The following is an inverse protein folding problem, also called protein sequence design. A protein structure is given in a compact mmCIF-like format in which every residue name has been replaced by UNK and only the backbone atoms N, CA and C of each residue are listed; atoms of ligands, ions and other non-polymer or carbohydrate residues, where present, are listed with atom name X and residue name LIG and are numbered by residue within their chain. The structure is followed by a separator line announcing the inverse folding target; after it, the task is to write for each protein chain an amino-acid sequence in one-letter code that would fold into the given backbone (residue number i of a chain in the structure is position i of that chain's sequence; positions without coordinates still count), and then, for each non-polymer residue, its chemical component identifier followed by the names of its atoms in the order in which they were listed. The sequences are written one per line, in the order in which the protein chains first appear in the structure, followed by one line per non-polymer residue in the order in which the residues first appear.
data_IF_593963687232
#
_entry.id   IF_593963687232
#
_cell.length_a   1.000
_cell.length_b   1.000
_cell.length_c   1.000
_cell.angle_alpha   90.00
_cell.angle_beta   90.00
_cell.angle_gamma   90.00
#
_symmetry.space_group_name_H-M   'P 1'
#
loop_
_entity.id
_entity.type
_entity.pdbx_description
1 polymer ?
#
# COMPACT_ATOMS: atom_id res chain seq x y z
N UNK A 1 -2.48 -29.85 11.60
CA UNK A 1 -2.78 -28.09 11.69
C UNK A 1 -3.93 -27.31 12.65
N UNK A 2 -3.69 -26.73 13.37
CA UNK A 2 -4.67 -26.30 14.28
C UNK A 2 -5.66 -25.34 13.09
N UNK A 3 -6.39 -25.32 13.40
CA UNK A 3 -7.51 -24.08 12.72
C UNK A 3 -7.25 -22.69 12.65
N UNK A 4 -6.86 -22.20 13.60
CA UNK A 4 -6.39 -20.96 13.91
C UNK A 4 -4.74 -20.47 13.09
N UNK A 5 -3.94 -21.06 12.89
CA UNK A 5 -2.79 -21.38 12.11
C UNK A 5 -3.15 -20.71 10.55
N UNK A 6 -4.18 -21.90 10.08
CA UNK A 6 -4.73 -21.99 8.65
C UNK A 6 -5.49 -20.61 8.83
N UNK A 7 -6.50 -19.88 9.45
CA UNK A 7 -7.13 -19.50 9.77
C UNK A 7 -6.23 -17.24 9.41
N UNK A 8 -5.12 -17.64 9.99
CA UNK A 8 -4.01 -16.70 10.26
C UNK A 8 -3.49 -16.87 8.84
N UNK A 9 -2.52 -17.78 8.47
CA UNK A 9 -2.72 -17.63 6.73
C UNK A 9 -3.07 -16.85 5.87
N UNK A 10 -4.43 -18.09 6.28
CA UNK A 10 -5.56 -17.30 5.13
C UNK A 10 -5.98 -15.61 5.09
N UNK A 11 -5.80 -14.95 6.47
CA UNK A 11 -6.07 -13.57 6.72
C UNK A 11 -4.77 -13.01 6.01
N UNK A 12 -3.62 -13.55 6.24
CA UNK A 12 -2.18 -12.51 5.52
C UNK A 12 -2.56 -12.37 3.91
N UNK A 13 -2.56 -13.95 3.28
CA UNK A 13 -3.13 -13.84 1.95
C UNK A 13 -3.83 -12.86 1.78
N UNK A 14 -4.96 -12.80 2.32
CA UNK A 14 -6.06 -11.32 1.84
C UNK A 14 -5.32 -10.34 2.10
N UNK A 15 -4.96 -9.98 2.56
CA UNK A 15 -4.24 -8.64 3.07
C UNK A 15 -2.99 -8.58 1.92
N UNK A 16 -2.12 -9.40 1.74
CA UNK A 16 -1.25 -9.44 0.72
C UNK A 16 -1.51 -8.91 -0.68
N UNK A 17 -3.21 -9.42 -1.10
CA UNK A 17 -3.80 -9.15 -2.31
C UNK A 17 -4.23 -7.52 -1.85
N UNK A 18 -4.91 -7.42 -0.76
CA UNK A 18 -5.35 -5.92 -0.57
C UNK A 18 -3.89 -4.85 -1.00
N UNK A 19 -3.39 -4.75 -0.37
CA UNK A 19 -2.05 -4.05 -0.42
C UNK A 19 -1.42 -4.21 -2.27
N UNK A 20 -1.46 -5.05 -2.48
CA UNK A 20 -1.14 -5.24 -4.35
C UNK A 20 -2.16 -4.56 -4.84
N UNK A 21 -3.72 -4.37 -4.73
CA UNK A 21 -4.74 -3.90 -5.27
C UNK A 21 -4.16 -1.95 -5.00
N UNK A 22 -4.40 -1.69 -3.22
CA UNK A 22 -3.86 -0.34 -3.09
C UNK A 22 -2.67 0.45 -3.62
N UNK A 23 -1.52 -0.73 -3.58
CA UNK A 23 -0.86 0.18 -4.95
C UNK A 23 -0.75 -0.28 -6.38
N UNK A 24 -1.49 -0.91 -6.62
CA UNK A 24 -1.63 -0.39 -8.17
C UNK A 24 -2.89 0.89 -8.37
N UNK A 25 -3.72 1.17 -7.29
CA UNK A 25 -4.50 2.44 -6.96
C UNK A 25 -3.59 3.12 -6.97
N UNK A 26 -2.70 3.38 -6.42
CA UNK A 26 -1.84 4.32 -5.74
C UNK A 26 -0.99 4.84 -7.14
N UNK A 27 -0.61 3.53 -7.75
CA UNK A 27 0.65 3.67 -9.12
C UNK A 27 -0.40 4.68 -10.38
N UNK A 28 -1.77 4.36 -10.15
CA UNK A 28 -2.95 4.85 -11.65
C UNK A 28 -2.71 6.03 -11.08
N UNK A 29 -2.87 6.81 -9.44
CA UNK A 29 -3.28 7.89 -9.30
C UNK A 29 -2.10 8.66 -9.43
N UNK A 30 -0.85 8.53 -9.38
CA UNK A 30 0.22 9.24 -9.21
C UNK A 30 0.24 9.07 -10.87
N UNK A 31 0.28 8.20 -11.38
CA UNK A 31 -0.13 8.81 -13.09
C UNK A 31 -0.65 9.89 -13.80
N UNK A 32 -2.12 9.85 -12.74
CA UNK A 32 -2.97 11.31 -13.05
C UNK A 32 -2.72 12.12 -12.38
N UNK A 33 -2.21 12.87 -11.26
CA UNK A 33 -1.49 13.25 -10.94
C UNK A 33 -0.48 14.32 -12.09
N UNK A 34 0.82 13.39 -12.12
CA UNK A 34 1.40 13.40 -13.33
C UNK A 34 0.66 13.91 -14.93
N UNK A 35 -0.37 13.28 -15.13
CA UNK A 35 -0.77 14.26 -16.02
C UNK A 35 -1.09 15.00 -15.67
N UNK A 36 -1.93 15.88 -15.04
CA UNK A 36 -2.45 17.30 -14.35
C UNK A 36 -1.33 18.04 -14.62
N UNK A 37 0.31 17.67 -13.88
CA UNK A 37 1.12 18.49 -14.14
C UNK A 37 1.54 19.05 -15.65
N UNK A 38 1.33 17.73 -16.32
CA UNK A 38 2.26 18.15 -17.82
C UNK A 38 0.93 19.31 -18.32
N UNK A 39 -0.17 19.04 -18.04
CA UNK A 39 -1.13 19.37 -19.08
C UNK A 39 -1.44 20.89 -18.28
N UNK A 40 -0.73 21.55 -17.04
CA UNK A 40 -0.96 22.79 -16.64
C UNK A 40 0.64 23.19 -17.08
N UNK A 41 1.53 22.11 -17.72
CA UNK A 41 2.74 22.84 -17.68
C UNK A 41 2.89 23.14 -19.51
N UNK A 42 1.86 22.43 -20.18
CA UNK A 42 1.51 22.58 -21.80
C UNK A 42 0.80 23.72 -22.26
N UNK A 43 -0.26 24.34 -21.30
CA UNK A 43 -1.00 25.06 -21.10
C UNK A 43 -0.67 26.53 -21.03
N UNK A 44 0.45 26.80 -20.00
CA UNK A 44 1.11 27.54 -19.42
C UNK A 44 1.72 27.91 -20.91
N UNK A 45 2.37 27.03 -21.46
CA UNK A 45 3.27 27.63 -22.54
C UNK A 45 2.37 28.43 -23.96
N UNK A 46 1.43 27.87 -23.63
CA UNK A 46 0.41 28.00 -25.07
C UNK A 46 -0.02 29.65 -24.36
N UNK A 47 -0.27 29.92 -23.78
CA UNK A 47 -0.48 31.10 -22.83
C UNK A 47 0.62 32.59 -23.06
N UNK A 48 1.64 31.68 -23.37
CA UNK A 48 2.76 32.61 -23.69
C UNK A 48 2.74 33.32 -24.98
N UNK A 49 2.09 32.77 -25.91
CA UNK A 49 2.13 32.85 -27.25
C UNK A 49 2.46 34.57 -27.49
N UNK A 50 3.38 34.74 -28.99
CA UNK A 50 4.05 35.98 -28.94
C UNK A 50 2.65 37.04 -29.61
N UNK A 51 2.37 37.73 -29.04
CA UNK A 51 1.94 38.87 -29.65
C UNK A 51 2.40 39.71 -30.63
N UNK A 52 2.00 39.79 -31.90
CA UNK A 52 2.47 40.27 -33.03
C UNK A 52 2.14 41.58 -33.17
N UNK A 53 3.51 42.40 -33.69
CA UNK A 53 3.68 44.04 -33.54
C UNK A 53 2.42 44.88 -34.26
N UNK A 54 2.31 44.06 -35.33
CA UNK A 54 0.71 44.29 -36.26
C UNK A 54 -0.90 44.27 -36.09
N UNK A 55 -1.05 43.87 -35.27
CA UNK A 55 -2.03 43.18 -34.50
C UNK A 55 -3.50 44.17 -34.73
N UNK A 56 -4.35 44.18 -35.44
CA UNK A 56 -5.58 45.47 -35.08
C UNK A 56 -6.53 44.83 -34.08
N UNK A 57 -7.33 46.12 -33.82
CA UNK A 57 -7.90 46.11 -32.19
C UNK A 57 -8.94 44.51 -32.18
N UNK A 58 -9.59 44.10 -33.08
CA UNK A 58 -10.09 42.61 -33.17
C UNK A 58 -9.15 41.51 -32.88
N UNK A 59 -8.20 40.96 -33.01
CA UNK A 59 -6.95 40.89 -32.78
C UNK A 59 -6.46 40.74 -31.74
N UNK A 60 -6.31 42.01 -30.99
CA UNK A 60 -6.09 42.19 -29.80
C UNK A 60 -7.05 41.62 -28.55
N UNK A 61 -8.54 42.00 -29.01
CA UNK A 61 -9.23 41.75 -28.13
C UNK A 61 -9.60 40.15 -28.36
N UNK A 62 -9.48 39.44 -29.01
CA UNK A 62 -9.38 37.38 -29.70
C UNK A 62 -8.46 36.98 -28.48
N UNK A 63 -7.13 38.03 -28.71
CA UNK A 63 -5.57 36.89 -27.85
C UNK A 63 -6.61 37.58 -26.07
N UNK A 64 -6.85 38.46 -25.91
CA UNK A 64 -7.71 38.46 -24.57
C UNK A 64 -8.30 37.71 -23.84
N UNK A 65 -9.57 37.54 -24.71
CA UNK A 65 -10.41 35.96 -24.52
C UNK A 65 -9.46 35.26 -24.25
N UNK A 66 -8.58 34.21 -25.30
CA UNK A 66 -7.93 33.56 -25.39
C UNK A 66 -7.28 33.16 -24.65
N UNK A 67 -6.05 34.04 -23.69
CA UNK A 67 -5.84 34.20 -22.88
C UNK A 67 -6.43 34.04 -21.25
N UNK A 68 -7.26 34.65 -21.38
CA UNK A 68 -8.27 34.38 -20.08
C UNK A 68 -9.19 33.26 -20.20
N UNK A 69 -9.57 32.85 -21.44
CA UNK A 69 -9.68 30.95 -21.51
C UNK A 69 -8.94 30.16 -21.26
N UNK A 70 -7.86 30.19 -21.26
CA UNK A 70 -6.38 29.27 -21.07
C UNK A 70 -6.22 29.46 -19.66
N UNK A 71 -6.33 30.27 -19.02
CA UNK A 71 -6.32 30.70 -17.89
C UNK A 71 -7.28 30.61 -16.68
N UNK A 72 -8.67 30.08 -17.25
CA UNK A 72 -9.32 29.53 -16.27
C UNK A 72 -9.18 28.19 -16.44
N UNK A 73 -8.54 27.59 -17.41
CA UNK A 73 -8.38 25.97 -17.94
C UNK A 73 -7.13 25.74 -16.94
N UNK A 74 -6.54 26.30 -16.73
CA UNK A 74 -5.08 26.16 -16.01
C UNK A 74 -5.50 26.26 -14.75
N UNK A 75 -6.69 27.11 -14.27
CA UNK A 75 -6.97 27.43 -12.82
C UNK A 75 -8.09 25.76 -12.09
N UNK A 76 -8.51 25.70 -13.28
CA UNK A 76 -9.66 24.13 -13.37
C UNK A 76 -8.74 23.28 -12.96
N UNK A 77 -7.69 22.74 -13.96
CA UNK A 77 -6.72 21.76 -13.83
C UNK A 77 -5.95 21.52 -12.64
N UNK A 78 -5.88 23.38 -12.28
CA UNK A 78 -5.13 23.32 -10.88
C UNK A 78 -5.86 22.64 -9.59
N UNK A 79 -7.24 22.76 -9.90
CA UNK A 79 -7.95 22.19 -9.06
C UNK A 79 -8.39 20.76 -8.82
N UNK A 80 -8.52 20.27 -9.61
CA UNK A 80 -8.16 18.85 -9.64
C UNK A 80 -6.90 18.65 -9.43
N UNK A 81 -5.93 18.82 -9.76
CA UNK A 81 -5.07 18.02 -9.47
C UNK A 81 -4.63 18.44 -7.70
N UNK A 82 -5.53 18.67 -6.81
CA UNK A 82 -4.88 19.30 -5.46
C UNK A 82 -6.34 18.35 -5.30
N UNK A 83 -7.03 17.87 -5.67
CA UNK A 83 -8.03 16.80 -5.13
C UNK A 83 -7.56 15.39 -6.01
N UNK A 84 -7.05 15.40 -6.68
CA UNK A 84 -5.65 14.07 -7.17
C UNK A 84 -5.11 13.68 -6.24
N UNK A 85 -4.26 15.16 -6.19
CA UNK A 85 -3.21 14.61 -4.50
C UNK A 85 -3.75 14.14 -2.79
N UNK A 86 -4.96 14.71 -3.03
CA UNK A 86 -5.71 14.20 -1.76
C UNK A 86 -5.88 13.16 -1.86
N UNK A 87 -6.39 12.83 -2.87
CA UNK A 87 -6.47 11.36 -2.85
C UNK A 87 -5.27 10.09 -2.82
N UNK A 88 -4.21 10.87 -3.74
CA UNK A 88 -3.05 9.74 -3.88
C UNK A 88 -2.70 10.38 -1.99
N UNK A 89 -2.62 10.68 -1.22
CA UNK A 89 -2.38 11.10 0.46
C UNK A 89 -3.02 9.77 1.02
N UNK A 90 -4.77 9.66 0.92
CA UNK A 90 -5.50 9.19 1.57
C UNK A 90 -5.01 7.26 1.16
N UNK A 91 -4.84 7.34 -0.24
CA UNK A 91 -4.26 5.76 -0.32
C UNK A 91 -3.11 5.22 -0.06
N UNK A 92 -2.03 6.51 0.14
CA UNK A 92 -0.83 6.45 1.09
C UNK A 92 -1.40 5.95 2.75
N UNK A 93 -1.98 6.57 3.28
CA UNK A 93 -2.43 6.16 4.61
C UNK A 93 -3.04 4.84 4.50
N UNK A 94 -4.21 4.53 3.52
CA UNK A 94 -4.74 3.28 3.97
C UNK A 94 -3.55 1.95 3.49
N UNK A 95 -2.83 2.04 2.31
CA UNK A 95 -1.65 1.44 2.18
C UNK A 95 -1.04 0.63 3.11
N UNK A 96 -0.23 2.11 4.11
CA UNK A 96 0.39 1.84 5.42
C UNK A 96 0.02 1.49 6.21
N UNK A 97 -1.81 1.65 6.25
CA UNK A 97 -2.89 0.94 7.45
C UNK A 97 -2.78 -0.20 7.50
N UNK A 98 -2.88 -1.13 5.78
CA UNK A 98 -3.07 -2.32 5.83
C UNK A 98 -1.61 -2.95 5.42
N UNK A 99 -0.41 -2.74 5.37
CA UNK A 99 1.12 -3.19 5.39
C UNK A 99 0.92 -3.10 6.69
N UNK A 100 0.96 -2.48 8.12
CA UNK A 100 1.01 -2.61 9.44
C UNK A 100 0.15 -3.55 9.94
N UNK A 101 -1.51 -3.60 9.43
CA UNK A 101 -2.40 -4.93 9.96
C UNK A 101 -1.71 -5.84 9.49
N UNK A 102 -1.36 -6.41 8.18
CA UNK A 102 -0.69 -7.79 7.35
C UNK A 102 0.47 -7.90 8.31
N UNK A 103 1.49 -7.10 8.97
CA UNK A 103 3.03 -7.31 10.21
C UNK A 103 2.25 -7.72 10.85
N UNK A 104 1.08 -7.59 11.56
CA UNK A 104 0.52 -8.04 12.49
C UNK A 104 0.27 -9.38 12.74
N UNK A 105 -0.47 -9.90 11.90
CA UNK A 105 -1.30 -10.84 11.38
C UNK A 105 0.27 -11.83 11.44
N UNK A 106 1.11 -11.45 10.35
CA UNK A 106 2.65 -12.80 10.52
C UNK A 106 3.16 -12.79 12.02
N UNK A 107 2.96 -11.75 13.00
CA UNK A 107 3.70 -11.88 14.00
C UNK A 107 3.20 -12.84 15.04
N UNK A 108 1.80 -12.54 14.80
CA UNK A 108 0.99 -13.24 15.67
C UNK A 108 0.49 -15.20 14.76
N UNK A 109 1.33 -15.14 13.96
CA UNK A 109 1.48 -16.72 13.13
C UNK A 109 2.48 -16.91 13.65
N UNK A 110 3.40 -16.40 13.62
CA UNK A 110 5.04 -16.73 13.97
C UNK A 110 5.18 -17.09 15.57
N UNK A 111 4.59 -16.67 16.42
CA UNK A 111 4.46 -16.43 17.90
C UNK A 111 3.07 -17.88 18.11
N UNK A 112 2.53 -18.26 17.23
CA UNK A 112 1.30 -19.68 17.35
C UNK A 112 2.26 -20.55 17.18
N UNK A 113 3.16 -20.46 15.75
CA UNK A 113 4.13 -21.87 15.85
C UNK A 113 4.97 -22.06 16.76
N UNK A 114 5.32 -21.23 17.47
CA UNK A 114 6.41 -21.04 18.56
C UNK A 114 6.26 -21.52 19.46
N UNK A 115 4.87 -21.16 19.91
CA UNK A 115 4.25 -22.05 21.09
C UNK A 115 3.75 -23.42 20.87
N UNK A 116 3.17 -23.82 19.73
CA UNK A 116 2.91 -25.18 19.03
C UNK A 116 4.73 -26.21 19.53
N UNK A 117 5.71 -25.08 18.93
CA UNK A 117 7.13 -26.30 18.77
C UNK A 117 7.27 -26.60 19.66
N UNK A 118 7.40 -24.80 20.98
CA UNK A 118 7.46 -25.39 22.77
C UNK A 118 6.87 -26.62 23.17
N UNK A 119 5.35 -26.79 23.05
CA UNK A 119 4.30 -27.87 23.59
C UNK A 119 4.72 -28.80 22.85
N UNK A 120 4.91 -29.32 21.65
CA UNK A 120 5.23 -30.82 21.20
C UNK A 120 6.71 -31.05 21.77
N UNK A 121 7.72 -30.01 21.76
CA UNK A 121 9.07 -30.30 22.66
C UNK A 121 9.15 -30.77 24.24
N UNK A 122 8.13 -29.81 24.43
CA UNK A 122 7.62 -30.52 26.33
C UNK A 122 7.24 -31.86 26.10
N UNK A 123 6.11 -32.38 25.50
CA UNK A 123 5.50 -33.71 25.53
C UNK A 123 6.70 -34.54 24.71
N UNK A 124 7.57 -34.62 23.59
CA UNK A 124 8.55 -35.14 23.23
C UNK A 124 9.74 -35.58 24.34
N UNK A 125 10.28 -34.17 25.37
CA UNK A 125 10.88 -34.28 26.68
C UNK A 125 9.97 -35.64 27.57
N UNK A 126 8.96 -34.93 27.84
CA UNK A 126 8.10 -35.62 28.68
C UNK A 126 8.43 -37.72 28.67
N UNK A 127 7.99 -37.93 27.06
CA UNK A 127 7.81 -39.32 26.76
C UNK A 127 9.16 -39.65 26.87
N UNK A 128 10.44 -39.08 26.74
CA UNK A 128 11.75 -39.51 27.01
C UNK A 128 12.37 -39.57 28.06
N UNK A 129 12.09 -38.78 29.30
CA UNK A 129 12.01 -38.95 30.54
C UNK A 129 11.28 -40.15 31.15
N UNK A 130 10.11 -40.36 30.93
CA UNK A 130 9.04 -41.55 31.24
C UNK A 130 9.67 -43.20 30.90
N UNK A 131 9.90 -43.26 29.31
CA UNK A 131 10.86 -43.94 28.90
C UNK A 131 12.55 -44.43 29.81
N UNK A 132 13.18 -43.51 29.65
CA UNK A 132 14.47 -43.05 30.58
C UNK A 132 13.89 -44.02 31.88
N UNK A 133 13.03 -43.66 33.00
CA UNK A 133 12.61 -43.70 34.19
C UNK A 133 12.27 -45.08 34.06
N UNK A 134 11.38 -45.79 33.20
CA UNK A 134 10.82 -47.23 33.03
C UNK A 134 12.56 -47.92 32.90
N UNK A 135 13.28 -47.62 31.96
CA UNK A 135 14.33 -48.21 32.00
C UNK A 135 15.61 -48.48 33.06
N UNK A 136 15.84 -47.05 34.23
CA UNK A 136 16.20 -47.38 35.40
C UNK A 136 16.04 -48.33 36.18
N UNK A 137 14.35 -48.15 36.13
CA UNK A 137 13.76 -48.82 37.47
C UNK A 137 13.51 -50.59 37.11
N UNK A 138 13.48 -51.11 35.70
CA UNK A 138 13.80 -52.32 35.50
C UNK A 138 15.19 -52.70 36.12
N UNK A 139 16.26 -52.08 35.21
CA UNK A 139 17.85 -52.62 36.14
C UNK A 139 17.81 -52.43 37.40
N UNK A 140 17.44 -51.62 37.77
CA UNK A 140 17.61 -51.95 39.36
C UNK A 140 16.53 -52.78 40.48
N UNK A 141 16.04 -53.59 39.45
CA UNK A 141 14.89 -54.72 40.44
C UNK A 141 15.60 -55.88 39.77
N UNK A 142 16.47 -55.76 38.93
CA UNK A 142 17.01 -56.91 37.86
C UNK A 142 17.98 -57.13 38.72
N UNK A 143 18.79 -56.75 39.49
CA UNK A 143 19.83 -56.78 40.55
C UNK A 143 19.34 -57.36 42.41
#
# INVERSE_FOLDING_TARGET
MPKTLVTLQQLIQLRARGIKELSGQLSSQKQLNQRYENNIQALQKLSVAPADASSNAAMMINQAHYKKNIQRIINWQKQEQALAQLKTRQLQDDLLAEARRERRFQLALEQRREGIAIDEGRKAQKATDAISAQCWLRRHRAT
#
